data_IF_636103469987
#
_entry.id   IF_636103469987
#
_cell.length_a   1.000
_cell.length_b   1.000
_cell.length_c   1.000
_cell.angle_alpha   90.00
_cell.angle_beta   90.00
_cell.angle_gamma   90.00
#
_symmetry.space_group_name_H-M   'P 1'
#
loop_
_entity.id
_entity.type
_entity.pdbx_description
1 polymer ?
#
# COMPACT_ATOMS: atom_id res chain seq x y z
N UNK A 1 -37.46 -80.59 -17.51
CA UNK A 1 -37.90 -78.87 -17.13
C UNK A 1 -37.26 -77.81 -17.89
N UNK A 2 -37.07 -77.11 -18.84
CA UNK A 2 -36.52 -76.64 -19.81
C UNK A 2 -36.92 -75.27 -19.68
N UNK A 3 -35.87 -74.15 -19.20
CA UNK A 3 -35.85 -73.00 -19.63
C UNK A 3 -35.77 -72.31 -20.90
N UNK A 4 -36.26 -71.84 -21.33
CA UNK A 4 -36.19 -71.07 -23.07
C UNK A 4 -34.70 -69.57 -22.25
N UNK A 5 -34.07 -69.86 -23.66
CA UNK A 5 -33.03 -68.80 -23.16
C UNK A 5 -33.58 -67.90 -24.62
N UNK A 6 -33.53 -66.88 -23.77
CA UNK A 6 -34.14 -65.03 -24.26
C UNK A 6 -33.00 -64.40 -25.06
N UNK A 7 -32.56 -64.60 -26.18
CA UNK A 7 -31.82 -64.01 -27.60
C UNK A 7 -32.35 -62.44 -27.45
N UNK A 8 -31.05 -62.08 -26.76
CA UNK A 8 -31.47 -60.08 -27.17
C UNK A 8 -30.65 -60.01 -28.15
N UNK A 9 -31.44 -59.43 -29.23
CA UNK A 9 -31.34 -59.04 -30.57
C UNK A 9 -30.80 -57.59 -30.27
N UNK A 10 -29.50 -57.35 -31.08
CA UNK A 10 -28.79 -55.99 -30.52
C UNK A 10 -28.69 -55.82 -32.17
N UNK A 11 -29.36 -54.26 -32.70
CA UNK A 11 -29.80 -53.59 -33.58
C UNK A 11 -27.83 -52.76 -34.04
N UNK A 12 -27.54 -53.03 -34.98
CA UNK A 12 -26.51 -52.22 -35.50
C UNK A 12 -26.18 -50.94 -35.94
N UNK A 13 -26.72 -50.23 -34.96
CA UNK A 13 -26.35 -48.45 -35.22
C UNK A 13 -24.97 -48.22 -36.67
N UNK A 14 -25.54 -48.43 -37.69
CA UNK A 14 -24.41 -47.44 -38.85
C UNK A 14 -24.22 -45.89 -38.56
N UNK A 15 -23.38 -45.65 -38.23
CA UNK A 15 -22.78 -44.26 -37.22
C UNK A 15 -22.18 -43.72 -38.69
N UNK A 16 -22.58 -42.98 -39.52
CA UNK A 16 -22.09 -42.14 -40.88
C UNK A 16 -21.57 -40.95 -40.47
N UNK A 17 -20.29 -41.24 -40.14
CA UNK A 17 -19.40 -39.79 -40.36
C UNK A 17 -19.20 -39.45 -41.24
N UNK A 18 -20.08 -37.90 -40.88
CA UNK A 18 -19.84 -36.58 -42.14
C UNK A 18 -19.25 -36.05 -41.87
N UNK A 19 -17.61 -35.76 -43.50
CA UNK A 19 -16.62 -35.26 -43.49
C UNK A 19 -17.19 -33.58 -43.21
N UNK A 20 -17.55 -33.22 -42.09
CA UNK A 20 -17.21 -31.93 -41.95
C UNK A 20 -15.72 -31.18 -41.90
N UNK A 21 -15.29 -30.49 -42.74
CA UNK A 21 -14.19 -29.87 -43.12
C UNK A 21 -14.10 -28.35 -42.06
N UNK A 22 -13.40 -29.16 -40.55
CA UNK A 22 -13.39 -27.75 -39.81
C UNK A 22 -12.22 -26.80 -40.78
N UNK A 23 -12.76 -25.86 -40.73
CA UNK A 23 -11.83 -25.04 -40.79
C UNK A 23 -11.53 -24.11 -39.58
N UNK A 24 -10.32 -24.40 -39.24
CA UNK A 24 -9.50 -23.98 -38.26
C UNK A 24 -9.44 -22.41 -38.42
N UNK A 25 -10.23 -21.69 -37.98
CA UNK A 25 -10.15 -19.92 -38.06
C UNK A 25 -9.51 -20.01 -36.79
N UNK A 26 -8.12 -19.85 -36.89
CA UNK A 26 -7.14 -19.45 -35.78
C UNK A 26 -7.48 -18.48 -34.97
N UNK A 27 -8.08 -18.64 -33.39
CA UNK A 27 -8.54 -17.74 -32.50
C UNK A 27 -6.87 -17.56 -31.83
N UNK A 28 -6.30 -15.94 -32.29
CA UNK A 28 -5.41 -15.50 -31.61
C UNK A 28 -5.72 -15.51 -30.23
N UNK A 29 -5.33 -15.83 -29.51
CA UNK A 29 -5.99 -15.37 -28.22
C UNK A 29 -4.84 -14.42 -27.66
N UNK A 30 -4.76 -12.77 -27.90
CA UNK A 30 -4.16 -11.70 -27.48
C UNK A 30 -4.43 -11.69 -26.43
N UNK A 31 -3.18 -12.22 -25.15
CA UNK A 31 -2.94 -12.52 -23.92
C UNK A 31 -2.62 -10.87 -23.51
N UNK A 32 -3.31 -10.18 -23.27
CA UNK A 32 -2.98 -8.56 -22.39
C UNK A 32 -2.17 -9.11 -21.38
N UNK A 33 -1.60 -8.65 -21.36
CA UNK A 33 -0.51 -8.81 -20.16
C UNK A 33 -0.49 -7.98 -19.42
N UNK A 34 -1.72 -7.68 -18.28
CA UNK A 34 -2.09 -6.64 -17.30
C UNK A 34 -0.47 -6.55 -16.51
N UNK A 35 0.58 -5.70 -17.02
CA UNK A 35 1.52 -5.25 -16.44
C UNK A 35 0.94 -4.26 -15.24
N UNK A 36 0.97 -4.79 -13.99
CA UNK A 36 0.62 -3.71 -12.70
C UNK A 36 1.60 -2.54 -12.89
N UNK A 37 0.96 -1.62 -13.06
CA UNK A 37 2.31 -0.19 -13.19
C UNK A 37 2.61 -0.19 -11.64
N UNK A 38 3.84 -0.94 -10.78
CA UNK A 38 3.86 -0.50 -9.58
C UNK A 38 4.30 1.18 -9.30
N UNK A 39 3.73 1.79 -8.91
CA UNK A 39 4.07 3.64 -8.74
C UNK A 39 5.63 3.34 -7.88
N UNK A 40 6.67 4.06 -8.51
CA UNK A 40 7.86 4.05 -7.54
C UNK A 40 8.55 4.54 -6.53
N UNK A 41 8.80 3.70 -5.83
CA UNK A 41 8.74 3.50 -4.10
C UNK A 41 9.60 5.83 -4.07
N UNK A 42 9.22 6.36 -3.58
CA UNK A 42 10.29 7.65 -3.18
C UNK A 42 11.31 7.57 -2.39
N UNK A 43 12.82 7.99 -3.69
CA UNK A 43 13.70 8.52 -3.00
C UNK A 43 14.30 9.63 -1.49
N UNK A 44 12.97 10.24 -2.08
CA UNK A 44 13.04 11.81 -1.19
C UNK A 44 11.60 12.10 -0.19
N UNK A 45 11.66 12.93 0.52
CA UNK A 45 10.50 13.00 1.10
C UNK A 45 10.53 14.85 0.28
N UNK A 46 9.07 15.66 0.36
CA UNK A 46 8.97 16.64 -0.62
C UNK A 46 9.48 17.63 0.53
N UNK A 47 9.81 18.68 -0.13
CA UNK A 47 9.86 19.88 1.10
C UNK A 47 8.66 20.82 1.85
N UNK A 48 8.89 21.24 2.95
CA UNK A 48 7.86 22.07 3.41
C UNK A 48 7.54 23.50 2.72
N UNK A 49 6.11 23.54 2.38
CA UNK A 49 5.87 25.10 1.88
C UNK A 49 6.33 26.42 3.19
N UNK A 50 6.85 27.27 2.26
CA UNK A 50 6.99 28.31 3.48
C UNK A 50 5.30 28.60 4.51
N UNK A 51 5.20 28.14 5.35
CA UNK A 51 3.73 28.33 5.64
C UNK A 51 4.40 27.28 7.16
N UNK A 52 3.78 28.06 8.33
CA UNK A 52 3.94 27.03 9.70
C UNK A 52 2.79 26.14 9.98
N UNK A 53 2.59 24.95 9.13
CA UNK A 53 1.76 24.30 9.04
C UNK A 53 2.39 22.87 8.57
N UNK A 54 3.62 22.67 8.50
CA UNK A 54 4.56 21.60 7.93
C UNK A 54 5.58 21.28 8.70
N UNK A 55 5.97 19.76 9.32
CA UNK A 55 7.38 19.55 9.68
C UNK A 55 8.02 18.36 8.45
N UNK A 56 9.47 18.41 8.71
CA UNK A 56 9.96 17.42 7.90
C UNK A 56 11.06 17.41 8.39
N UNK A 57 11.79 16.06 8.50
CA UNK A 57 13.04 15.81 9.08
C UNK A 57 14.05 15.98 8.34
N UNK A 58 13.66 16.45 6.79
CA UNK A 58 14.78 16.80 5.86
C UNK A 58 15.12 18.23 5.98
N UNK A 59 13.87 19.04 6.93
CA UNK A 59 14.24 20.42 6.44
C UNK A 59 15.43 21.12 7.24
N UNK A 60 16.41 21.90 6.61
CA UNK A 60 17.03 22.72 6.89
C UNK A 60 16.67 24.28 7.97
N UNK A 61 15.26 24.59 7.75
CA UNK A 61 15.16 25.57 8.42
C UNK A 61 14.60 25.33 9.94
N UNK A 62 14.64 25.73 10.90
CA UNK A 62 14.38 25.23 12.21
C UNK A 62 13.04 25.08 12.78
N UNK A 63 12.35 26.08 11.73
CA UNK A 63 10.58 26.52 11.95
C UNK A 63 9.96 24.89 11.48
N UNK A 64 10.53 24.32 10.78
CA UNK A 64 10.40 23.39 9.70
C UNK A 64 10.83 22.11 10.56
N UNK A 65 11.78 22.56 10.65
CA UNK A 65 12.82 21.08 11.69
C UNK A 65 12.08 20.07 12.65
N UNK A 66 12.20 18.45 12.72
CA UNK A 66 11.50 17.73 13.34
C UNK A 66 12.90 16.65 13.71
N UNK A 67 13.29 15.80 14.54
CA UNK A 67 14.04 14.79 14.47
C UNK A 67 13.24 13.98 13.44
N UNK A 68 14.34 13.05 12.52
CA UNK A 68 13.51 11.42 12.29
C UNK A 68 13.59 10.53 13.95
N UNK A 69 12.61 9.33 13.32
CA UNK A 69 12.78 8.30 14.05
C UNK A 69 13.81 7.64 14.29
N UNK A 70 14.77 7.49 15.07
CA UNK A 70 15.50 6.29 15.44
C UNK A 70 15.11 4.57 15.39
N UNK A 71 16.02 3.64 14.78
CA UNK A 71 15.32 2.35 15.00
C UNK A 71 16.31 1.33 14.59
N UNK A 72 15.94 0.20 15.13
CA UNK A 72 17.28 -1.12 15.49
C UNK A 72 16.71 -2.04 14.76
N UNK A 73 17.13 -3.06 14.49
CA UNK A 73 17.03 -4.47 13.56
C UNK A 73 16.26 -3.77 11.84
N UNK A 74 16.31 -4.64 11.32
CA UNK A 74 15.87 -4.46 10.25
C UNK A 74 14.61 -3.56 9.70
N UNK A 75 14.99 -2.82 8.23
CA UNK A 75 14.01 -1.83 7.87
C UNK A 75 12.64 -2.33 7.85
N UNK A 76 12.41 -3.83 7.36
CA UNK A 76 11.12 -4.43 7.64
C UNK A 76 10.36 -4.38 8.85
N UNK A 77 10.87 -4.67 10.44
CA UNK A 77 10.87 -4.47 11.46
C UNK A 77 10.19 -3.07 12.01
N UNK A 78 11.32 -1.85 11.15
CA UNK A 78 10.36 -0.62 11.38
C UNK A 78 9.32 -0.79 11.04
N UNK A 79 9.09 -0.64 10.17
CA UNK A 79 8.21 -0.73 9.16
C UNK A 79 6.97 -1.31 9.94
N UNK A 80 7.05 -2.90 10.46
CA UNK A 80 5.95 -3.03 11.33
C UNK A 80 5.64 -2.39 12.44
N UNK A 81 6.43 -2.17 13.38
CA UNK A 81 6.56 -1.09 14.63
C UNK A 81 6.36 0.39 14.38
N UNK A 82 6.58 0.90 12.91
CA UNK A 82 5.65 2.03 12.82
C UNK A 82 4.13 1.59 12.52
N UNK A 83 4.10 0.79 11.67
CA UNK A 83 2.98 0.70 11.47
C UNK A 83 1.64 0.57 12.68
N UNK A 84 2.31 -0.30 13.79
CA UNK A 84 1.83 -0.81 15.17
C UNK A 84 1.66 0.96 16.00
N UNK A 85 2.85 1.67 16.00
CA UNK A 85 2.52 2.78 16.47
C UNK A 85 1.53 4.16 15.70
N UNK A 86 1.35 3.55 14.50
CA UNK A 86 0.30 4.36 14.13
C UNK A 86 -1.31 4.14 14.61
N UNK A 87 -1.56 2.62 15.05
CA UNK A 87 -2.66 2.68 15.40
C UNK A 87 -3.30 3.03 16.56
N UNK A 88 -2.19 3.49 17.23
CA UNK A 88 -2.58 4.33 18.28
C UNK A 88 -3.65 5.76 18.02
N UNK A 89 -3.01 6.18 16.83
CA UNK A 89 -3.49 7.78 16.60
C UNK A 89 -4.81 7.25 15.94
N UNK A 90 -5.92 8.59 16.13
CA UNK A 90 -7.14 8.45 15.66
C UNK A 90 -7.45 9.03 14.50
N UNK A 91 -8.27 8.61 13.52
CA UNK A 91 -8.64 9.23 12.10
C UNK A 91 -7.72 9.38 11.25
N UNK A 92 -6.56 8.10 11.28
CA UNK A 92 -5.76 8.00 9.88
C UNK A 92 -5.82 7.45 9.60
N UNK A 93 -5.60 6.47 8.05
CA UNK A 93 -6.02 6.23 6.78
C UNK A 93 -4.67 5.88 6.21
N UNK A 94 -3.96 4.89 5.98
CA UNK A 94 -2.66 4.41 5.07
C UNK A 94 -3.00 4.25 3.47
N UNK A 95 -2.94 5.19 2.79
CA UNK A 95 -2.94 5.63 1.59
C UNK A 95 -2.10 5.29 0.58
N UNK A 96 -0.94 4.96 0.83
CA UNK A 96 0.17 4.00 0.30
C UNK A 96 0.97 3.30 1.14
N UNK A 97 1.14 1.99 1.20
CA UNK A 97 2.31 1.52 1.76
C UNK A 97 3.57 0.96 0.53
N UNK A 98 4.23 0.76 0.93
CA UNK A 98 5.75 0.18 -0.06
C UNK A 98 6.57 -0.44 0.94
N UNK A 99 7.89 -1.39 0.62
CA UNK A 99 9.01 -1.68 1.85
C UNK A 99 9.54 -0.78 2.54
N UNK A 100 9.95 0.39 1.84
CA UNK A 100 10.77 1.42 2.76
C UNK A 100 9.90 2.58 2.56
N UNK A 101 8.69 3.23 1.86
CA UNK A 101 8.03 4.21 1.89
C UNK A 101 6.49 3.92 2.51
N UNK A 102 5.61 5.04 3.68
CA UNK A 102 4.60 5.06 4.29
C UNK A 102 3.83 6.08 3.61
N UNK A 103 2.79 6.28 3.55
CA UNK A 103 2.32 7.87 3.20
C UNK A 103 0.66 7.25 4.29
N UNK A 104 0.44 7.98 5.10
CA UNK A 104 -0.82 8.25 5.79
C UNK A 104 -1.78 9.80 5.75
N UNK A 105 -2.71 9.80 5.91
CA UNK A 105 -4.44 11.10 5.65
C UNK A 105 -3.92 10.98 7.30
N UNK A 106 -4.15 11.96 8.17
CA UNK A 106 -4.79 12.00 9.34
C UNK A 106 -5.88 13.25 9.24
N UNK A 107 -6.82 12.98 9.58
CA UNK A 107 -8.24 14.29 9.78
C UNK A 107 -8.63 14.72 11.07
N UNK A 108 -8.52 16.19 10.71
CA UNK A 108 -8.84 16.74 12.27
C UNK A 108 -10.39 16.71 12.54
N UNK A 109 -10.70 16.37 13.89
CA UNK A 109 -12.06 16.09 14.40
C UNK A 109 -13.33 16.73 13.73
N UNK A 110 -12.90 18.05 14.01
CA UNK A 110 -14.08 19.13 13.61
C UNK A 110 -14.36 20.05 11.84
N UNK A 111 -12.80 20.35 11.92
CA UNK A 111 -12.93 20.82 10.10
C UNK A 111 -12.12 19.69 9.59
N UNK A 112 -12.06 18.67 9.65
CA UNK A 112 -11.82 16.94 8.93
C UNK A 112 -10.62 17.97 7.95
N UNK A 113 -9.77 18.82 8.43
CA UNK A 113 -8.59 19.36 7.66
C UNK A 113 -8.17 17.99 7.47
N UNK A 114 -7.82 17.72 6.00
CA UNK A 114 -6.64 16.45 5.82
C UNK A 114 -4.70 17.22 5.94
N UNK A 115 -4.22 16.25 6.88
CA UNK A 115 -2.82 16.13 6.86
C UNK A 115 -1.80 15.28 6.01
N UNK A 116 -1.96 15.43 5.23
CA UNK A 116 -0.49 14.19 4.91
C UNK A 116 0.36 13.88 5.83
N UNK A 117 1.05 13.16 5.73
CA UNK A 117 2.18 12.46 6.82
C UNK A 117 3.10 11.35 5.98
N UNK A 118 4.18 11.42 5.67
CA UNK A 118 5.13 10.54 4.78
C UNK A 118 5.64 10.19 6.00
N UNK A 119 6.61 8.42 5.67
CA UNK A 119 7.98 8.19 6.18
C UNK A 119 8.38 7.53 5.00
N UNK A 120 10.00 7.65 5.19
CA UNK A 120 10.67 7.11 4.35
C UNK A 120 11.88 6.39 4.97
N UNK A 121 11.86 4.99 5.33
CA UNK A 121 13.02 4.33 5.69
C UNK A 121 14.41 4.47 5.12
N UNK A 122 15.34 4.95 5.74
CA UNK A 122 16.66 4.96 5.10
C UNK A 122 17.49 3.96 6.25
N UNK A 123 17.79 2.83 5.37
CA UNK A 123 18.46 1.61 5.86
C UNK A 123 19.89 2.12 5.78
N UNK A 124 20.40 3.05 5.58
CA UNK A 124 22.05 3.39 5.54
C UNK A 124 22.01 3.92 6.89
N UNK A 125 21.39 4.51 7.57
CA UNK A 125 21.48 5.35 8.69
C UNK A 125 20.59 4.86 9.79
N UNK A 126 19.63 3.71 9.32
CA UNK A 126 19.02 3.45 10.75
C UNK A 126 17.95 4.61 11.07
N UNK A 127 17.36 5.46 10.17
CA UNK A 127 16.25 5.99 10.44
C UNK A 127 15.58 5.96 9.50
N UNK A 128 13.86 6.71 10.14
CA UNK A 128 12.74 6.82 9.42
C UNK A 128 12.49 8.31 9.01
N UNK A 129 12.77 9.30 7.93
CA UNK A 129 12.75 10.59 7.83
C UNK A 129 10.82 10.37 7.67
N UNK A 130 10.97 11.81 8.20
CA UNK A 130 9.55 11.40 8.50
C UNK A 130 8.64 13.39 8.06
N UNK A 131 7.81 13.90 7.28
CA UNK A 131 7.15 14.85 7.14
C UNK A 131 5.83 14.78 7.10
N UNK A 132 5.26 15.94 7.94
CA UNK A 132 3.78 15.97 8.34
C UNK A 132 3.60 17.53 7.88
N UNK A 133 2.67 17.51 7.09
CA UNK A 133 1.73 19.05 6.15
C UNK A 133 0.31 18.79 6.27
N UNK A 134 -0.38 20.11 6.37
CA UNK A 134 -1.31 20.10 6.29
C UNK A 134 -1.71 20.40 4.60
N UNK A 135 -2.88 20.04 4.00
CA UNK A 135 -3.17 20.46 2.90
C UNK A 135 -3.61 21.87 2.56
N UNK A 136 -3.92 22.26 3.39
CA UNK A 136 -4.76 23.68 2.99
C UNK A 136 -4.69 24.50 4.88
N UNK A 137 -4.96 25.67 4.43
CA UNK A 137 -4.39 27.03 5.55
C UNK A 137 -2.93 27.04 5.81
N UNK A 138 -3.06 28.41 6.20
CA UNK A 138 -2.01 28.96 6.35
C UNK A 138 -0.89 28.53 8.04
N UNK A 139 -1.67 28.38 8.59
CA UNK A 139 -1.07 27.40 9.98
C UNK A 139 -1.89 26.67 10.15
N UNK A 140 -0.97 25.43 11.25
CA UNK A 140 -1.88 24.19 11.92
C UNK A 140 -1.32 24.24 13.47
N UNK A 141 -1.45 25.34 14.34
CA UNK A 141 -1.06 25.38 15.34
C UNK A 141 0.20 24.49 15.82
N UNK A 142 0.77 23.91 14.80
CA UNK A 142 1.99 22.86 15.52
C UNK A 142 1.19 21.64 15.71
N UNK A 143 -0.18 21.27 14.90
CA UNK A 143 -0.80 19.66 14.84
C UNK A 143 0.11 19.25 14.09
N UNK A 144 0.82 19.30 13.27
CA UNK A 144 1.61 18.38 12.91
C UNK A 144 3.31 18.12 13.28
N UNK A 145 3.57 18.70 14.23
CA UNK A 145 4.36 18.75 14.99
C UNK A 145 3.98 17.80 15.84
N UNK A 146 3.02 18.32 17.02
CA UNK A 146 2.80 17.70 18.52
C UNK A 146 2.46 15.75 17.60
N UNK A 147 1.86 15.96 16.48
CA UNK A 147 1.55 14.34 16.12
C UNK A 147 2.78 13.79 16.05
N UNK A 148 3.45 14.11 15.15
CA UNK A 148 4.91 13.56 14.72
C UNK A 148 5.74 12.80 16.24
N UNK A 149 5.77 13.78 17.14
CA UNK A 149 5.60 13.46 18.59
C UNK A 149 5.38 12.61 19.23
N UNK A 150 3.99 12.41 19.33
CA UNK A 150 2.92 10.88 19.91
C UNK A 150 3.30 10.35 18.95
N UNK A 151 3.25 9.94 17.36
CA UNK A 151 3.81 8.67 16.79
C UNK A 151 5.43 8.35 17.23
N UNK A 152 6.15 9.06 17.45
CA UNK A 152 7.55 9.12 18.02
C UNK A 152 7.43 8.46 19.37
N UNK A 153 7.34 8.72 19.94
CA UNK A 153 6.90 7.82 21.55
C UNK A 153 6.21 6.60 21.41
N UNK A 154 5.09 6.18 20.51
CA UNK A 154 4.18 5.24 20.54
C UNK A 154 5.49 4.21 19.93
N UNK A 155 6.54 4.59 18.93
CA UNK A 155 7.40 4.18 18.00
C UNK A 155 8.38 3.31 19.12
N UNK A 156 8.63 4.46 19.95
CA UNK A 156 9.51 4.21 20.94
C UNK A 156 9.48 3.43 21.95
N UNK A 157 8.13 2.83 22.45
CA UNK A 157 7.38 2.06 23.15
C UNK A 157 7.09 0.16 22.29
N UNK A 158 6.91 0.58 21.30
CA UNK A 158 6.94 -0.49 20.21
C UNK A 158 8.79 -1.19 19.52
N UNK A 159 9.08 -0.96 20.26
CA UNK A 159 10.87 -1.34 20.14
C UNK A 159 11.10 -2.56 21.09
#
# INVERSE_FOLDING_TARGET
>A
MDRPVLRLYHPRMKVRYGKSRLICKGFVLLLFSLQAMSTPVPTTLPDCPDRPNCVSSLSSDPAHAIEPLAYTGTARDAMRRLKQALRAEKRVTIVTEQDTYLHIEARSLVFRFVDDVEFLIDPAHNLIQVRSAARTGYSDLGVNRRRVERIRRAFIQAQ
#
